data_IF_057794337088
#
_entry.id   IF_057794337088
#
_cell.length_a   1.000
_cell.length_b   1.000
_cell.length_c   1.000
_cell.angle_alpha   90.00
_cell.angle_beta   90.00
_cell.angle_gamma   90.00
#
_symmetry.space_group_name_H-M   'P 1'
#
loop_
_entity.id
_entity.type
_entity.pdbx_description
1 polymer ?
#
# COMPACT_ATOMS: atom_id res chain seq x y z
N UNK A 1 54.54 19.32 68.44
CA UNK A 1 53.72 18.51 68.46
C UNK A 1 53.22 18.41 67.21
N UNK A 2 54.13 17.44 66.17
CA UNK A 2 53.22 16.91 64.88
C UNK A 2 53.44 17.59 63.97
N UNK A 3 53.73 17.19 62.36
CA UNK A 3 55.08 16.30 62.44
C UNK A 3 54.53 16.70 60.13
N UNK A 4 55.87 16.71 59.96
CA UNK A 4 55.89 15.58 58.62
C UNK A 4 54.83 15.64 57.35
N UNK A 5 55.18 16.85 55.99
CA UNK A 5 55.45 16.50 55.16
C UNK A 5 55.24 15.21 54.02
N UNK A 6 55.05 15.53 52.52
CA UNK A 6 54.37 15.03 51.58
C UNK A 6 54.06 13.49 50.83
N UNK A 7 53.09 13.51 50.13
CA UNK A 7 53.03 13.18 48.82
C UNK A 7 51.84 13.15 48.56
N UNK A 8 52.55 13.09 46.79
CA UNK A 8 51.20 12.76 45.23
C UNK A 8 50.96 11.38 44.85
N UNK A 9 49.35 11.86 44.83
CA UNK A 9 48.74 10.83 43.99
C UNK A 9 47.41 11.42 43.17
N UNK A 10 48.09 12.01 41.77
CA UNK A 10 46.70 11.72 40.64
C UNK A 10 46.05 10.76 40.60
N UNK A 11 44.33 10.66 41.04
CA UNK A 11 43.44 10.01 41.00
C UNK A 11 42.56 10.30 40.15
N UNK A 12 42.25 9.82 39.21
CA UNK A 12 41.43 9.41 38.06
C UNK A 12 40.23 10.51 37.70
N UNK A 13 40.56 11.05 36.57
CA UNK A 13 39.69 11.70 35.80
C UNK A 13 38.00 10.51 35.51
N UNK A 14 37.20 10.64 35.64
CA UNK A 14 35.66 9.89 36.05
C UNK A 14 35.39 10.31 34.41
N UNK A 15 36.06 9.50 33.57
CA UNK A 15 35.20 9.40 32.11
C UNK A 15 33.82 9.32 32.24
N UNK A 16 32.28 9.47 31.60
CA UNK A 16 31.43 8.95 31.78
C UNK A 16 31.63 8.05 30.82
N UNK A 17 31.81 6.83 31.08
CA UNK A 17 31.19 5.33 30.41
C UNK A 17 30.51 5.63 29.47
N UNK A 18 30.49 5.30 27.93
CA UNK A 18 29.08 5.64 26.96
C UNK A 18 28.76 4.29 27.54
N UNK A 19 27.63 4.41 27.86
CA UNK A 19 26.80 3.13 28.01
C UNK A 19 26.27 2.81 26.39
N UNK A 20 26.84 1.91 25.72
CA UNK A 20 26.33 1.98 24.72
C UNK A 20 25.23 1.52 24.57
N UNK A 21 23.89 2.15 24.38
CA UNK A 21 22.73 2.13 24.30
C UNK A 21 22.41 0.73 23.90
N UNK A 22 21.74 0.13 24.75
CA UNK A 22 21.40 -1.12 23.99
C UNK A 22 20.08 -1.58 22.97
N UNK A 23 20.29 -1.84 21.91
CA UNK A 23 19.00 -1.83 21.03
C UNK A 23 18.12 -2.26 21.71
N UNK A 24 16.74 -1.70 21.41
CA UNK A 24 15.58 -2.06 21.84
C UNK A 24 15.35 -3.40 21.85
N UNK A 25 14.01 -4.19 23.20
CA UNK A 25 14.03 -5.22 22.68
C UNK A 25 12.60 -5.13 21.43
N UNK A 26 12.29 -6.47 20.93
CA UNK A 26 11.16 -6.59 20.47
C UNK A 26 10.01 -7.01 21.12
N UNK A 27 9.04 -5.98 20.88
CA UNK A 27 7.91 -5.98 21.62
C UNK A 27 7.24 -7.54 21.09
N UNK A 28 7.16 -8.48 22.41
CA UNK A 28 6.08 -9.55 21.69
C UNK A 28 4.62 -8.98 21.87
N UNK A 29 3.22 -9.11 20.98
CA UNK A 29 2.18 -8.81 21.68
C UNK A 29 1.22 -9.53 22.47
N UNK A 30 1.89 -10.41 22.79
CA UNK A 30 0.68 -11.19 24.00
C UNK A 30 1.17 -10.89 25.10
N UNK A 31 2.44 -9.71 25.06
CA UNK A 31 2.58 -9.28 26.90
C UNK A 31 2.34 -7.78 26.79
N UNK A 32 1.81 -7.06 25.79
CA UNK A 32 1.77 -5.42 25.41
C UNK A 32 0.22 -5.35 25.24
N UNK A 33 0.20 -5.90 24.33
CA UNK A 33 -1.39 -5.68 23.67
C UNK A 33 -2.84 -6.75 24.69
N UNK A 34 -3.40 -6.33 25.48
CA UNK A 34 -4.66 -6.55 26.62
C UNK A 34 -5.52 -7.78 25.46
N UNK A 35 -5.99 -7.63 24.36
CA UNK A 35 -6.57 -8.31 23.35
C UNK A 35 -5.85 -9.69 23.04
N UNK A 36 -4.87 -9.68 22.47
CA UNK A 36 -3.85 -10.60 22.07
C UNK A 36 -3.32 -11.30 23.19
N UNK A 37 -2.98 -10.67 24.34
CA UNK A 37 -2.94 -11.10 25.61
C UNK A 37 -4.04 -12.07 25.91
N UNK A 38 -5.47 -12.15 25.91
CA UNK A 38 -6.56 -12.72 26.34
C UNK A 38 -6.73 -13.72 25.03
N UNK A 39 -6.12 -13.22 23.76
CA UNK A 39 -6.66 -14.55 23.12
C UNK A 39 -5.32 -15.25 22.67
N UNK A 40 -4.02 -15.38 23.22
CA UNK A 40 -3.12 -15.94 23.32
C UNK A 40 -3.45 -17.72 24.35
N UNK A 41 -4.29 -16.89 24.94
CA UNK A 41 -4.99 -18.60 26.15
C UNK A 41 -5.04 -19.65 25.47
N UNK A 42 -5.94 -19.28 24.05
CA UNK A 42 -6.39 -20.89 23.16
C UNK A 42 -4.62 -20.89 22.54
N UNK A 43 -3.84 -20.71 22.07
CA UNK A 43 -2.51 -21.13 21.84
C UNK A 43 -1.49 -21.39 23.14
N UNK A 44 -2.10 -21.70 24.22
CA UNK A 44 -1.15 -21.63 24.92
C UNK A 44 -0.11 -20.98 26.28
N UNK A 45 -1.26 -19.67 26.33
CA UNK A 45 -0.86 -18.55 26.74
C UNK A 45 0.09 -17.53 26.28
N UNK A 46 -0.07 -16.16 27.02
CA UNK A 46 0.97 -15.27 26.88
C UNK A 46 2.98 -15.76 26.86
N UNK A 47 3.58 -15.35 26.25
CA UNK A 47 5.00 -15.41 26.22
C UNK A 47 5.47 -15.35 27.18
N UNK A 48 5.88 -16.46 27.78
CA UNK A 48 6.84 -16.89 29.07
C UNK A 48 8.10 -16.32 29.33
N UNK A 49 7.96 -15.97 30.37
CA UNK A 49 9.72 -14.98 31.10
C UNK A 49 10.67 -15.54 30.83
N UNK A 50 10.90 -17.08 30.67
CA UNK A 50 12.18 -17.76 30.07
C UNK A 50 12.58 -17.10 28.54
N UNK A 51 11.35 -17.24 27.90
CA UNK A 51 10.98 -16.90 26.10
C UNK A 51 12.18 -16.43 25.80
N UNK A 52 13.09 -16.43 25.10
CA UNK A 52 14.29 -15.42 24.31
C UNK A 52 13.50 -14.09 23.70
N UNK A 53 13.73 -13.10 23.44
CA UNK A 53 12.99 -11.91 23.04
C UNK A 53 14.19 -11.40 22.53
N UNK A 54 14.11 -11.06 21.29
CA UNK A 54 15.15 -10.69 19.86
C UNK A 54 15.38 -9.56 20.24
N UNK A 55 16.62 -8.75 20.16
CA UNK A 55 16.43 -7.21 19.98
C UNK A 55 16.06 -6.61 18.13
N UNK A 56 15.73 -5.39 18.45
CA UNK A 56 15.43 -5.08 17.02
C UNK A 56 16.16 -4.74 15.85
N UNK A 57 17.66 -5.46 16.77
CA UNK A 57 18.96 -5.22 15.71
C UNK A 57 19.14 -6.50 15.37
N UNK A 58 18.36 -7.98 15.77
CA UNK A 58 18.71 -8.85 15.49
C UNK A 58 17.92 -9.15 13.83
N UNK A 59 19.14 -9.39 12.83
CA UNK A 59 18.49 -9.74 11.33
C UNK A 59 17.74 -10.90 10.93
N UNK A 60 18.05 -11.59 12.03
CA UNK A 60 17.54 -13.39 11.71
C UNK A 60 15.71 -13.00 12.53
N UNK A 61 15.43 -12.12 13.82
CA UNK A 61 14.56 -12.26 14.32
C UNK A 61 13.66 -11.03 13.43
N UNK A 62 13.71 -10.20 12.78
CA UNK A 62 13.10 -9.20 11.54
C UNK A 62 13.01 -9.80 10.85
N UNK A 63 13.62 -11.22 10.01
CA UNK A 63 13.32 -11.48 8.93
C UNK A 63 12.04 -12.80 9.17
N UNK A 64 12.18 -13.41 10.18
CA UNK A 64 11.35 -14.37 11.09
C UNK A 64 10.06 -13.40 10.87
N UNK A 65 9.43 -12.13 11.54
CA UNK A 65 8.68 -11.63 11.63
C UNK A 65 8.21 -11.31 10.13
N UNK A 66 9.03 -10.68 9.29
CA UNK A 66 8.48 -10.42 8.21
C UNK A 66 7.91 -11.49 7.22
N UNK A 67 8.82 -12.72 7.50
CA UNK A 67 8.42 -14.16 6.54
C UNK A 67 7.34 -14.44 6.93
N UNK A 68 6.46 -14.35 8.16
CA UNK A 68 5.17 -14.48 8.74
C UNK A 68 4.23 -13.85 8.31
N UNK A 69 4.57 -12.45 8.07
CA UNK A 69 3.45 -11.14 7.92
C UNK A 69 3.48 -11.54 6.51
N UNK A 70 4.44 -11.82 5.67
CA UNK A 70 4.08 -12.03 3.98
C UNK A 70 3.13 -13.55 3.94
N UNK A 71 3.74 -13.96 4.80
CA UNK A 71 2.61 -15.76 4.79
C UNK A 71 1.36 -15.22 4.93
N UNK A 72 0.68 -14.61 6.22
CA UNK A 72 -0.95 -13.99 6.82
C UNK A 72 -1.16 -13.53 5.58
N UNK A 73 -0.47 -12.35 4.96
CA UNK A 73 -0.94 -11.17 3.37
C UNK A 73 -0.96 -12.27 2.88
N UNK A 74 -0.42 -13.33 2.31
CA UNK A 74 -0.53 -14.16 1.03
C UNK A 74 -2.02 -15.29 1.48
N UNK A 75 -2.03 -15.31 2.62
CA UNK A 75 -2.87 -15.55 3.35
C UNK A 75 -4.09 -15.18 2.64
N UNK A 76 -4.38 -13.98 3.43
CA UNK A 76 -5.60 -12.80 3.15
C UNK A 76 -5.77 -12.98 2.07
N UNK A 77 -4.78 -12.30 1.25
CA UNK A 77 -5.30 -12.09 -0.07
C UNK A 77 -5.61 -13.36 -0.79
N UNK A 78 -5.39 -14.45 -0.80
CA UNK A 78 -5.48 -15.91 -1.06
C UNK A 78 -6.94 -15.96 -1.27
N UNK A 79 -7.41 -16.63 0.33
CA UNK A 79 -9.05 -16.29 0.78
C UNK A 79 -9.37 -15.25 0.12
N UNK A 80 -9.22 -13.97 -0.41
CA UNK A 80 -9.65 -13.15 -0.99
C UNK A 80 -10.06 -13.44 -2.62
N UNK A 81 -8.88 -13.86 -3.16
CA UNK A 81 -8.91 -14.35 -4.55
C UNK A 81 -9.91 -15.56 -4.44
N UNK A 82 -10.13 -16.89 -3.33
CA UNK A 82 -10.80 -17.82 -3.58
C UNK A 82 -12.35 -17.65 -3.51
N UNK A 83 -12.74 -16.07 -2.92
CA UNK A 83 -14.06 -16.24 -2.76
C UNK A 83 -14.42 -15.82 -4.04
N UNK A 84 -13.61 -15.41 -4.96
CA UNK A 84 -13.98 -14.72 -6.69
C UNK A 84 -14.08 -15.79 -7.45
N UNK A 85 -14.02 -17.28 -6.79
CA UNK A 85 -14.21 -18.36 -7.57
C UNK A 85 -15.19 -18.80 -8.74
N UNK A 86 -16.69 -18.35 -8.10
CA UNK A 86 -17.64 -18.38 -8.56
C UNK A 86 -18.08 -17.66 -9.69
N UNK A 87 -17.95 -16.30 -9.67
CA UNK A 87 -17.24 -15.15 -11.08
C UNK A 87 -15.95 -15.49 -11.59
N UNK A 88 -15.23 -15.88 -11.40
CA UNK A 88 -13.70 -16.32 -12.19
C UNK A 88 -14.16 -17.60 -12.90
N UNK A 89 -14.88 -18.40 -12.37
CA UNK A 89 -15.42 -19.69 -13.31
C UNK A 89 -15.87 -19.24 -14.91
N UNK A 90 -17.36 -18.28 -14.56
CA UNK A 90 -17.85 -17.28 -15.78
C UNK A 90 -17.09 -16.60 -15.78
N UNK A 91 -15.71 -16.10 -16.18
CA UNK A 91 -15.38 -15.10 -16.78
C UNK A 91 -15.92 -13.80 -16.68
N UNK A 92 -16.67 -13.93 -15.37
CA UNK A 92 -17.93 -12.32 -14.75
C UNK A 92 -18.90 -12.38 -16.04
N UNK A 93 -19.13 -13.57 -17.30
CA UNK A 93 -20.11 -13.39 -17.92
C UNK A 93 -21.01 -14.09 -17.37
N UNK A 94 -21.24 -14.58 -16.12
CA UNK A 94 -22.57 -15.42 -15.70
C UNK A 94 -23.91 -14.45 -15.87
N UNK A 95 -24.88 -15.09 -15.93
CA UNK A 95 -26.48 -14.19 -15.98
C UNK A 95 -27.01 -14.18 -14.26
N UNK A 96 -27.23 -13.02 -14.60
CA UNK A 96 -28.20 -12.08 -13.55
C UNK A 96 -27.00 -10.94 -12.84
N UNK A 97 -27.07 -11.19 -11.10
CA UNK A 97 -26.74 -10.59 -10.24
C UNK A 97 -25.80 -11.68 -9.33
N UNK A 98 -24.88 -12.66 -10.05
CA UNK A 98 -24.33 -13.55 -9.61
C UNK A 98 -23.31 -12.94 -8.71
N UNK A 99 -22.30 -11.67 -9.34
CA UNK A 99 -21.28 -11.13 -8.41
C UNK A 99 -22.00 -10.72 -7.13
N UNK A 100 -22.85 -10.20 -7.42
CA UNK A 100 -23.22 -9.38 -5.83
C UNK A 100 -23.87 -10.30 -4.87
N UNK A 101 -24.90 -11.62 -5.22
CA UNK A 101 -25.50 -12.75 -4.56
C UNK A 101 -23.92 -13.57 -4.12
N UNK A 102 -22.70 -13.56 -4.89
CA UNK A 102 -21.84 -14.56 -4.48
C UNK A 102 -20.59 -13.40 -3.79
N UNK A 103 -20.62 -12.08 -3.75
CA UNK A 103 -19.84 -11.84 -3.10
C UNK A 103 -18.59 -11.88 -3.71
N UNK A 104 -18.48 -11.71 -5.63
CA UNK A 104 -17.65 -12.03 -6.02
C UNK A 104 -16.97 -10.78 -6.98
N UNK A 105 -17.95 -9.46 -6.84
CA UNK A 105 -17.65 -8.25 -7.55
C UNK A 105 -16.46 -7.83 -7.39
N UNK A 106 -15.82 -7.34 -8.22
CA UNK A 106 -14.61 -6.93 -8.84
C UNK A 106 -14.49 -6.02 -9.81
N UNK A 107 -13.90 -5.23 -10.22
CA UNK A 107 -13.54 -4.05 -11.35
C UNK A 107 -12.82 -4.38 -12.41
N UNK A 108 -12.18 -5.34 -11.74
CA UNK A 108 -11.24 -5.47 -12.71
C UNK A 108 -11.69 -6.42 -14.43
N UNK A 109 -12.45 -7.19 -14.64
CA UNK A 109 -12.55 -8.17 -15.47
C UNK A 109 -14.10 -6.57 -16.69
N UNK A 110 -14.56 -5.95 -15.44
CA UNK A 110 -15.04 -4.41 -15.94
C UNK A 110 -14.43 -3.77 -16.65
N UNK A 111 -13.22 -3.45 -16.25
CA UNK A 111 -12.54 -2.69 -17.30
C UNK A 111 -12.45 -3.08 -18.33
N UNK A 112 -11.80 -4.69 -18.13
CA UNK A 112 -11.24 -5.09 -19.97
C UNK A 112 -12.03 -4.42 -20.66
N UNK A 113 -13.91 -5.23 -20.47
CA UNK A 113 -14.33 -4.91 -21.76
C UNK A 113 -15.15 -3.40 -21.45
N UNK A 114 -15.13 -2.62 -20.50
CA UNK A 114 -15.71 -1.28 -20.43
C UNK A 114 -14.69 -0.32 -20.73
N UNK A 115 -13.31 -0.58 -20.85
CA UNK A 115 -12.18 0.45 -21.45
C UNK A 115 -11.76 0.61 -22.63
N UNK A 116 -12.19 -0.74 -23.43
CA UNK A 116 -12.01 -1.48 -24.67
C UNK A 116 -10.76 -2.00 -24.69
N UNK A 117 -10.30 -2.77 -23.51
CA UNK A 117 -8.83 -3.44 -23.89
C UNK A 117 -9.21 -4.75 -24.34
N UNK A 118 -10.67 -5.56 -24.32
CA UNK A 118 -10.57 -6.86 -25.48
C UNK A 118 -10.80 -6.48 -26.78
N UNK A 119 -11.07 -5.00 -27.35
CA UNK A 119 -10.77 -4.46 -28.89
C UNK A 119 -9.32 -3.97 -28.49
N UNK A 120 -8.44 -4.22 -27.94
CA UNK A 120 -6.85 -4.02 -28.06
C UNK A 120 -7.04 -2.46 -28.24
N UNK A 121 -7.81 -1.44 -27.51
CA UNK A 121 -7.18 0.15 -27.68
C UNK A 121 -6.26 0.55 -26.37
N UNK A 122 -5.34 1.15 -27.19
CA UNK A 122 -4.44 1.38 -26.28
C UNK A 122 -5.00 2.83 -25.48
N UNK A 123 -5.05 2.73 -23.54
CA UNK A 123 -5.39 3.32 -23.14
C UNK A 123 -4.75 5.25 -23.62
N UNK A 124 -5.56 6.21 -23.17
CA UNK A 124 -5.35 7.64 -23.16
C UNK A 124 -5.22 8.07 -24.76
N UNK A 125 -4.81 7.05 -25.35
CA UNK A 125 -4.99 7.10 -27.36
C UNK A 125 -6.04 6.92 -27.94
N UNK A 126 -6.97 6.23 -27.57
CA UNK A 126 -7.74 5.14 -28.33
C UNK A 126 -9.01 5.66 -27.16
N UNK A 127 -10.57 5.75 -27.85
CA UNK A 127 -11.83 5.91 -27.18
C UNK A 127 -12.47 5.33 -27.88
N UNK A 128 -13.70 4.45 -27.67
CA UNK A 128 -14.79 4.25 -28.39
C UNK A 128 -16.30 4.56 -27.63
N UNK A 129 -16.75 5.85 -28.08
CA UNK A 129 -18.03 6.38 -27.36
C UNK A 129 -19.12 5.35 -27.45
N UNK A 130 -19.37 5.06 -28.84
CA UNK A 130 -19.94 4.41 -29.21
C UNK A 130 -20.26 2.78 -29.09
N UNK A 131 -18.94 2.61 -27.88
CA UNK A 131 -19.43 1.42 -27.05
C UNK A 131 -19.06 1.31 -26.05
N UNK A 132 -19.79 3.02 -25.42
CA UNK A 132 -19.46 3.14 -23.77
C UNK A 132 -18.20 3.52 -23.62
N UNK A 133 -17.29 3.49 -24.10
CA UNK A 133 -15.82 3.90 -23.71
C UNK A 133 -15.39 5.22 -24.24
N UNK A 134 -15.59 6.06 -22.86
CA UNK A 134 -15.31 7.41 -23.32
C UNK A 134 -14.09 7.95 -22.97
N UNK A 135 -12.82 6.95 -22.62
CA UNK A 135 -11.24 7.21 -21.98
C UNK A 135 -11.22 6.51 -20.51
N UNK A 136 -10.05 6.28 -19.67
CA UNK A 136 -9.74 5.65 -18.74
C UNK A 136 -9.71 6.77 -18.02
N UNK A 137 -10.20 6.18 -16.54
CA UNK A 137 -10.84 6.63 -15.36
C UNK A 137 -9.46 6.65 -14.47
N UNK A 138 -8.70 5.83 -15.02
CA UNK A 138 -7.47 6.23 -13.98
C UNK A 138 -6.43 7.00 -14.18
N UNK A 139 -5.68 7.53 -13.48
CA UNK A 139 -4.53 7.89 -13.61
C UNK A 139 -3.32 7.17 -14.11
N UNK A 140 -2.10 8.13 -14.87
CA UNK A 140 -0.88 6.74 -15.56
C UNK A 140 -0.63 6.07 -15.59
N UNK A 141 0.14 6.57 -13.90
CA UNK A 141 0.83 4.60 -13.69
C UNK A 141 -0.21 3.71 -13.02
N UNK A 142 -1.47 3.47 -12.60
CA UNK A 142 -2.46 2.73 -12.82
C UNK A 142 -2.93 2.11 -13.64
N UNK A 143 -3.29 3.25 -14.81
CA UNK A 143 -3.43 2.67 -16.55
C UNK A 143 -2.36 2.00 -17.11
N UNK A 144 -1.13 2.59 -16.89
CA UNK A 144 -0.04 1.54 -17.21
C UNK A 144 0.08 0.10 -16.81
N UNK A 145 0.12 0.05 -15.43
CA UNK A 145 -0.45 -1.41 -14.66
C UNK A 145 -1.41 -2.18 -15.54
N UNK A 146 -2.70 -1.47 -15.99
CA UNK A 146 -4.24 -1.67 -16.44
C UNK A 146 -3.07 -2.39 -18.00
N UNK A 147 -2.52 -0.95 -18.72
CA UNK A 147 -2.40 -1.89 -19.84
C UNK A 147 -1.53 -2.94 -19.96
N UNK A 148 -0.37 -2.72 -19.30
CA UNK A 148 0.61 -4.30 -19.19
C UNK A 148 -0.12 -5.63 -19.04
N UNK A 149 -1.17 -5.49 -17.61
CA UNK A 149 -1.88 -6.73 -17.12
C UNK A 149 -3.10 -6.94 -18.75
N UNK A 150 -3.42 -5.98 -19.80
CA UNK A 150 -4.05 -6.68 -21.03
C UNK A 150 -3.29 -6.71 -21.80
N UNK A 151 -2.14 -6.48 -21.89
CA UNK A 151 -1.20 -6.63 -23.29
C UNK A 151 -0.80 -8.17 -23.08
N UNK A 152 -0.19 -8.62 -21.44
CA UNK A 152 -0.28 -10.42 -21.09
C UNK A 152 -0.94 -11.34 -21.23
N UNK A 153 -2.15 -10.20 -20.63
CA UNK A 153 -3.76 -10.94 -20.86
C UNK A 153 -3.94 -11.51 -22.57
N UNK A 154 -4.00 -10.64 -23.60
CA UNK A 154 -4.48 -11.18 -24.50
C UNK A 154 -2.96 -11.97 -25.56
N UNK A 155 -2.01 -11.80 -24.75
CA UNK A 155 -0.84 -12.99 -25.10
C UNK A 155 -1.15 -14.35 -24.68
N UNK A 156 -1.60 -14.48 -23.01
CA UNK A 156 -1.85 -15.92 -22.71
C UNK A 156 -3.09 -16.50 -23.11
N UNK A 157 -4.03 -15.35 -23.22
CA UNK A 157 -5.66 -16.16 -23.61
C UNK A 157 -5.85 -16.21 -24.95
N UNK A 158 -6.22 -17.49 -25.59
CA UNK A 158 -6.52 -17.61 -26.77
C UNK A 158 -8.00 -16.81 -27.01
N UNK A 159 -9.33 -17.20 -26.05
CA UNK A 159 -10.21 -16.48 -26.37
C UNK A 159 -10.71 -15.32 -24.89
N UNK A 160 -11.41 -14.25 -25.64
CA UNK A 160 -11.85 -13.27 -25.16
C UNK A 160 -12.19 -13.34 -23.43
N UNK A 161 -12.83 -14.50 -23.17
CA UNK A 161 -13.04 -14.88 -21.69
C UNK A 161 -11.93 -15.54 -21.29
N UNK A 162 -11.20 -16.07 -21.55
CA UNK A 162 -9.66 -16.65 -20.99
C UNK A 162 -8.47 -15.51 -20.54
N UNK A 163 -8.69 -14.61 -22.11
CA UNK A 163 -8.17 -13.50 -21.96
C UNK A 163 -8.54 -12.31 -20.59
N UNK A 164 -10.11 -12.68 -20.38
CA UNK A 164 -10.05 -12.01 -19.02
C UNK A 164 -9.84 -12.31 -17.54
N UNK A 165 -9.90 -13.45 -17.67
CA UNK A 165 -9.05 -14.52 -16.71
C UNK A 165 -7.86 -14.30 -16.62
N UNK A 166 -7.07 -14.18 -17.50
CA UNK A 166 -5.42 -13.69 -17.41
C UNK A 166 -5.70 -12.27 -16.97
N UNK A 167 -6.50 -11.24 -17.42
CA UNK A 167 -6.23 -10.25 -16.99
C UNK A 167 -6.73 -9.89 -15.30
N UNK A 168 -7.53 -10.82 -15.01
CA UNK A 168 -7.54 -10.58 -13.11
C UNK A 168 -5.96 -11.53 -12.54
N UNK A 169 -6.05 -12.29 -13.16
CA UNK A 169 -4.81 -13.02 -12.78
C UNK A 169 -3.67 -12.59 -12.63
N UNK A 170 -2.79 -11.86 -13.62
CA UNK A 170 -2.41 -10.69 -13.88
C UNK A 170 -2.32 -9.59 -12.92
N UNK A 171 -3.13 -9.06 -13.21
CA UNK A 171 -3.71 -7.64 -12.20
C UNK A 171 -4.05 -8.28 -10.23
N UNK A 172 -4.06 -9.46 -10.49
CA UNK A 172 -3.72 -9.93 -8.94
C UNK A 172 -2.15 -10.28 -8.73
N UNK A 173 -1.46 -10.60 -9.36
CA UNK A 173 -0.43 -10.97 -9.19
C UNK A 173 0.55 -9.26 -8.85
N UNK A 174 0.27 -8.08 -9.73
CA UNK A 174 0.46 -7.13 -9.41
C UNK A 174 0.36 -6.96 -7.85
N UNK A 175 -0.75 -6.60 -7.37
CA UNK A 175 -1.36 -6.48 -6.09
C UNK A 175 -1.21 -7.54 -5.03
N UNK A 176 -0.61 -8.62 -5.11
CA UNK A 176 0.06 -9.30 -4.64
C UNK A 176 1.39 -8.87 -4.06
N UNK A 177 1.74 -8.76 -5.22
CA UNK A 177 3.39 -7.70 -4.89
C UNK A 177 3.51 -6.75 -4.26
N UNK A 178 2.64 -5.71 -4.69
CA UNK A 178 2.36 -4.12 -4.03
C UNK A 178 1.75 -4.53 -2.39
N UNK A 179 1.14 -5.14 -2.12
CA UNK A 179 0.94 -5.78 -0.63
C UNK A 179 1.87 -6.16 0.07
N UNK A 180 3.02 -7.38 -0.20
CA UNK A 180 4.34 -7.63 -0.05
C UNK A 180 5.09 -6.43 0.34
N UNK A 181 4.89 -5.55 -0.60
CA UNK A 181 5.84 -4.15 -0.60
C UNK A 181 5.60 -3.40 1.03
N UNK A 182 4.12 -3.00 0.40
CA UNK A 182 3.49 -2.79 2.19
C UNK A 182 3.40 -2.84 3.30
N UNK A 183 3.20 -4.22 3.41
CA UNK A 183 3.75 -4.90 4.81
C UNK A 183 4.64 -4.87 5.51
N UNK A 184 5.98 -4.84 4.04
CA UNK A 184 7.61 -4.77 4.64
C UNK A 184 7.97 -3.36 5.05
N UNK A 185 7.02 -2.47 4.46
CA UNK A 185 6.73 -1.12 4.51
C UNK A 185 6.48 -0.21 5.81
N UNK A 186 5.39 -1.31 6.42
CA UNK A 186 4.66 -0.93 7.60
C UNK A 186 5.13 -1.61 8.93
N UNK A 187 5.94 -3.18 8.56
CA UNK A 187 7.00 -3.22 9.38
C UNK A 187 8.25 -2.62 9.73
N UNK A 188 8.80 -1.93 8.85
CA UNK A 188 9.98 -0.66 8.75
C UNK A 188 9.46 0.56 9.75
N UNK A 189 8.04 1.19 9.86
CA UNK A 189 7.47 2.12 9.81
C UNK A 189 7.26 1.48 11.55
N UNK A 190 6.69 0.79 11.89
CA UNK A 190 6.33 0.14 13.44
C UNK A 190 7.40 -0.03 14.39
N UNK A 191 8.46 0.47 13.82
CA UNK A 191 9.38 0.40 15.29
C UNK A 191 9.76 -0.61 15.75
N UNK A 192 9.33 -0.45 17.15
CA UNK A 192 9.95 -1.74 18.48
C UNK A 192 8.80 -2.67 18.43
N UNK A 193 7.65 -2.30 17.85
CA UNK A 193 6.41 -3.76 17.60
C UNK A 193 6.02 -3.93 16.17
N UNK A 194 7.06 -5.00 15.54
CA UNK A 194 6.89 -5.34 13.82
C UNK A 194 5.85 -5.78 14.12
N UNK A 195 5.16 -6.49 14.96
CA UNK A 195 3.82 -7.35 14.83
C UNK A 195 2.62 -6.85 14.79
N UNK A 196 2.56 -5.21 14.54
CA UNK A 196 1.53 -4.61 14.77
C UNK A 196 1.24 -4.10 12.88
N UNK A 197 2.15 -4.69 12.20
CA UNK A 197 1.92 -4.73 10.94
C UNK A 197 1.04 -5.88 10.40
N UNK A 198 0.75 -7.19 11.43
CA UNK A 198 -0.58 -7.97 11.46
C UNK A 198 -1.97 -7.39 11.33
N UNK A 199 -1.98 -5.89 11.43
CA UNK A 199 -3.29 -5.18 11.54
C UNK A 199 -3.42 -5.17 9.94
N UNK A 200 -2.36 -4.87 8.83
CA UNK A 200 -2.33 -4.68 8.11
C UNK A 200 -2.36 -6.10 6.73
N UNK A 201 -1.70 -7.30 7.44
CA UNK A 201 -1.50 -8.03 7.00
C UNK A 201 -2.91 -9.41 7.02
N UNK A 202 -4.14 -8.94 8.20
CA UNK A 202 -4.87 -9.95 8.40
C UNK A 202 -6.17 -8.91 8.18
N UNK A 203 -5.87 -7.53 7.75
CA UNK A 203 -7.17 -6.78 7.71
C UNK A 203 -8.36 -6.87 6.68
N UNK A 204 -9.48 -7.26 7.36
CA UNK A 204 -10.69 -7.52 6.53
C UNK A 204 -11.18 -6.87 5.19
N UNK A 205 -10.45 -5.79 5.54
CA UNK A 205 -10.47 -4.77 3.86
C UNK A 205 -9.41 -5.22 3.24
N UNK A 206 -8.29 -6.13 3.52
CA UNK A 206 -7.72 -6.73 2.36
C UNK A 206 -8.25 -7.96 2.15
N UNK A 207 -8.70 -8.75 2.83
CA UNK A 207 -9.43 -9.66 2.07
C UNK A 207 -10.80 -9.69 1.47
N UNK A 208 -11.68 -8.99 1.67
CA UNK A 208 -13.01 -8.19 1.38
C UNK A 208 -12.94 -7.40 0.13
N UNK A 209 -11.70 -6.56 -0.12
CA UNK A 209 -11.48 -5.20 -1.26
C UNK A 209 -10.17 -5.43 -1.47
N UNK A 210 -9.34 -6.41 -1.78
CA UNK A 210 -7.95 -6.25 -1.88
C UNK A 210 -8.06 -6.42 -3.28
N UNK A 211 -8.89 -6.98 -4.16
CA UNK A 211 -8.77 -7.30 -5.70
C UNK A 211 -9.70 -6.99 -6.09
N UNK A 212 -10.76 -6.09 -5.07
CA UNK A 212 -11.21 -5.06 -6.22
C UNK A 212 -11.00 -4.26 -7.09
N UNK A 213 -9.71 -3.39 -6.98
CA UNK A 213 -9.07 -2.33 -7.79
C UNK A 213 -7.97 -2.20 -7.60
N UNK A 214 -7.53 -1.37 -8.20
CA UNK A 214 -5.98 -1.15 -8.28
C UNK A 214 -5.07 -0.50 -6.97
N UNK A 215 -6.11 -0.36 -6.10
CA UNK A 215 -5.58 1.06 -5.01
C UNK A 215 -4.58 0.58 -4.65
N UNK A 216 -4.12 -1.16 -4.38
CA UNK A 216 -3.19 -1.70 -3.74
C UNK A 216 -1.42 -1.05 -3.55
N UNK A 217 -1.37 -0.29 -5.26
CA UNK A 217 0.31 0.06 -5.71
C UNK A 217 0.26 1.39 -5.18
N UNK A 218 -1.21 2.20 -4.89
CA UNK A 218 -1.36 3.59 -4.17
C UNK A 218 -0.78 3.55 -2.74
N UNK A 219 -1.26 2.65 -1.97
CA UNK A 219 -1.01 1.81 -0.21
C UNK A 219 0.32 1.39 -0.82
N UNK A 220 1.29 0.59 -1.28
CA UNK A 220 2.27 0.32 -1.22
C UNK A 220 2.93 1.39 -1.65
N UNK A 221 3.26 2.74 -2.07
CA UNK A 221 3.68 3.47 -2.74
C UNK A 221 3.83 4.84 -1.65
N UNK A 222 2.61 4.92 -1.24
CA UNK A 222 2.39 5.31 -0.22
C UNK A 222 2.54 5.58 1.32
N UNK A 223 3.21 4.11 1.49
CA UNK A 223 3.65 3.24 2.69
C UNK A 223 4.91 3.46 2.63
N UNK A 224 5.68 3.05 1.10
CA UNK A 224 7.25 3.13 1.41
C UNK A 224 7.46 4.55 1.22
N UNK A 225 6.65 5.73 1.09
CA UNK A 225 6.87 7.22 0.77
C UNK A 225 6.98 7.65 2.55
N UNK A 226 6.02 7.38 3.25
CA UNK A 226 6.25 7.06 5.11
C UNK A 226 7.38 6.83 5.53
N UNK A 227 7.55 5.24 5.12
CA UNK A 227 8.51 4.66 5.61
C UNK A 227 10.43 5.69 5.23
N UNK A 228 10.00 6.37 4.26
CA UNK A 228 11.24 7.29 3.75
C UNK A 228 11.23 8.19 4.70
N UNK A 229 10.29 9.10 4.59
CA UNK A 229 10.25 10.10 5.66
C UNK A 229 10.79 9.58 6.71
N UNK A 230 9.99 8.86 7.50
CA UNK A 230 10.45 8.25 8.91
C UNK A 230 11.47 8.09 8.99
N UNK A 231 12.58 8.07 8.06
CA UNK A 231 14.24 7.33 7.80
C UNK A 231 14.91 8.64 7.22
N UNK A 232 14.02 9.54 7.26
CA UNK A 232 14.94 11.44 6.98
C UNK A 232 15.24 11.55 5.52
N UNK A 233 14.39 10.93 4.53
CA UNK A 233 15.55 10.44 3.05
C UNK A 233 13.64 11.40 2.79
N UNK A 234 13.70 12.92 2.37
CA UNK A 234 12.65 13.58 2.05
C UNK A 234 12.48 13.22 0.30
N UNK A 235 13.37 13.47 -0.41
CA UNK A 235 13.36 13.30 -1.57
C UNK A 235 13.00 11.44 -1.84
N UNK A 236 12.79 10.96 -1.69
CA UNK A 236 12.94 9.66 -1.71
C UNK A 236 11.29 9.30 -1.55
N UNK A 237 10.32 9.88 -0.32
CA UNK A 237 9.31 10.13 0.32
C UNK A 237 8.79 10.96 -0.86
N UNK A 238 8.87 11.81 -1.11
CA UNK A 238 8.17 12.59 -2.19
C UNK A 238 8.39 12.28 -3.62
N UNK A 239 9.29 11.85 -4.10
CA UNK A 239 8.97 10.12 -5.31
C UNK A 239 8.30 9.36 -5.25
N UNK A 240 8.09 8.49 -4.24
CA UNK A 240 6.69 7.80 -4.09
C UNK A 240 6.07 8.23 -3.81
N UNK A 241 5.65 9.54 -3.49
CA UNK A 241 4.17 10.02 -3.15
C UNK A 241 3.51 10.47 -4.24
N UNK A 242 4.28 10.93 -5.01
CA UNK A 242 3.94 11.46 -6.30
C UNK A 242 3.34 10.69 -7.33
N UNK A 243 4.52 9.36 -7.17
CA UNK A 243 3.87 8.18 -8.21
C UNK A 243 2.91 7.32 -7.82
N UNK A 244 2.54 7.29 -6.23
CA UNK A 244 1.65 7.13 -5.89
C UNK A 244 0.48 7.78 -5.99
N UNK A 245 0.58 9.28 -6.22
CA UNK A 245 -0.64 10.39 -7.21
C UNK A 245 -0.84 9.75 -7.85
N UNK A 246 0.21 9.73 -8.82
CA UNK A 246 0.04 9.33 -10.25
C UNK A 246 -0.81 7.93 -10.67
N UNK A 247 -1.04 6.81 -9.33
CA UNK A 247 -2.16 5.89 -9.33
C UNK A 247 -3.43 5.64 -8.56
N UNK A 248 -2.99 6.91 -7.62
CA UNK A 248 -4.78 7.46 -7.05
C UNK A 248 -4.34 8.30 -6.31
N UNK A 249 -5.56 9.57 -6.20
CA UNK A 249 -4.95 11.09 -5.97
C UNK A 249 -4.52 10.71 -4.39
N UNK A 250 -5.10 10.19 -3.63
CA UNK A 250 -4.87 10.10 -2.13
C UNK A 250 -3.57 10.66 -1.68
N UNK A 251 -2.33 9.76 -2.35
CA UNK A 251 -0.96 9.64 -1.30
C UNK A 251 -0.29 11.42 -1.31
N UNK A 252 -1.17 12.28 -2.34
CA UNK A 252 -0.71 13.84 -2.51
C UNK A 252 -1.17 13.90 -1.44
N UNK A 253 -2.27 13.83 -0.25
CA UNK A 253 -2.83 14.31 0.67
C UNK A 253 -1.65 14.51 1.91
N UNK A 254 -0.79 13.28 1.79
CA UNK A 254 0.18 13.11 2.80
C UNK A 254 0.97 13.77 3.05
N UNK A 255 1.03 14.85 1.96
CA UNK A 255 2.07 16.39 1.61
C UNK A 255 1.37 17.65 2.82
N UNK A 256 0.36 17.27 3.30
CA UNK A 256 -0.58 18.08 4.21
C UNK A 256 -0.08 18.16 5.37
N UNK A 257 -0.13 16.94 6.27
CA UNK A 257 0.13 16.77 7.02
C UNK A 257 1.72 16.84 7.81
N UNK A 258 2.37 16.65 6.81
CA UNK A 258 3.67 16.53 6.64
C UNK A 258 4.39 18.06 6.43
N UNK A 259 3.44 18.88 5.89
CA UNK A 259 3.51 20.32 5.94
C UNK A 259 3.38 20.94 6.98
N UNK A 260 2.47 20.85 8.04
CA UNK A 260 1.63 20.82 9.39
C UNK A 260 2.69 21.03 10.26
N UNK A 261 3.61 20.04 10.49
CA UNK A 261 4.63 18.57 10.91
C UNK A 261 5.44 19.86 11.05
N UNK A 262 5.99 19.57 9.01
CA UNK A 262 7.39 20.87 9.08
C UNK A 262 7.42 22.30 9.73
N UNK A 263 6.31 22.80 9.60
CA UNK A 263 5.99 24.17 9.80
C UNK A 263 5.90 24.65 11.00
N UNK A 264 5.42 23.39 11.96
CA UNK A 264 6.02 23.63 13.37
C UNK A 264 6.99 23.41 13.89
N UNK A 265 7.81 22.32 12.98
CA UNK A 265 9.17 22.14 13.89
C UNK A 265 10.00 22.62 13.26
N UNK A 266 10.26 23.50 12.14
CA UNK A 266 11.50 24.80 11.42
C UNK A 266 11.95 24.21 10.56
N UNK A 267 11.02 23.02 9.53
CA UNK A 267 12.14 22.04 9.36
C UNK A 267 11.15 21.85 7.47
N UNK A 268 11.35 23.25 6.85
CA UNK A 268 10.30 23.45 5.94
C UNK A 268 11.19 23.21 4.27
N UNK A 269 12.86 22.87 4.56
CA UNK A 269 13.64 22.63 3.69
C UNK A 269 13.29 21.05 3.37
N UNK A 270 12.92 20.49 3.89
CA UNK A 270 12.38 18.84 4.11
C UNK A 270 11.26 18.66 3.67
N UNK A 271 10.18 19.45 3.91
CA UNK A 271 9.24 19.37 3.34
C UNK A 271 9.03 19.85 1.94
N UNK A 272 9.81 21.19 1.90
CA UNK A 272 9.97 21.46 0.30
C UNK A 272 10.39 20.68 -0.48
N UNK A 273 12.00 19.54 -0.58
CA UNK A 273 12.52 18.66 -1.00
C UNK A 273 12.02 17.97 -1.07
N UNK A 274 10.68 17.47 -0.50
CA UNK A 274 9.61 16.03 -0.80
C UNK A 274 8.42 16.75 -1.31
N UNK A 275 7.98 18.01 -1.63
CA UNK A 275 6.86 18.24 -2.36
C UNK A 275 7.86 18.81 -4.06
N UNK A 276 8.56 19.25 -3.94
CA UNK A 276 9.35 19.42 -5.27
C UNK A 276 9.38 17.97 -5.76
N UNK A 277 10.00 16.96 -5.05
CA UNK A 277 10.47 15.61 -5.60
C UNK A 277 8.96 14.84 -6.02
N UNK A 278 7.78 15.21 -5.42
CA UNK A 278 6.37 14.35 -5.58
C UNK A 278 5.98 15.13 -7.05
N UNK A 279 6.16 16.42 -7.18
CA UNK A 279 5.46 17.28 -8.19
C UNK A 279 6.23 16.57 -9.59
N UNK A 280 7.72 16.42 -9.24
CA UNK A 280 8.62 16.30 -10.41
C UNK A 280 8.62 14.32 -10.80
N UNK A 281 7.98 13.68 -9.74
CA UNK A 281 8.14 12.65 -10.14
C UNK A 281 6.61 12.12 -11.01
N UNK A 282 5.61 12.77 -10.22
CA UNK A 282 3.86 12.81 -10.79
C UNK A 282 4.24 13.75 -12.26
N UNK A 283 5.41 14.60 -12.63
CA UNK A 283 5.03 15.06 -13.63
C UNK A 283 5.74 14.42 -14.77
N UNK A 284 7.02 13.90 -14.07
CA UNK A 284 7.81 12.60 -15.23
C UNK A 284 6.51 11.88 -16.00
N UNK A 285 5.99 10.86 -15.15
CA UNK A 285 5.10 10.06 -15.76
C UNK A 285 3.63 10.62 -16.35
N UNK A 286 3.22 12.00 -15.88
CA UNK A 286 1.99 12.51 -16.80
C UNK A 286 2.72 12.95 -17.41
N UNK A 287 3.90 13.80 -18.19
CA UNK A 287 3.81 14.88 -19.20
C UNK A 287 4.02 13.98 -20.44
N UNK A 288 4.44 12.79 -20.38
CA UNK A 288 4.60 12.00 -21.43
C UNK A 288 3.03 11.48 -22.28
N UNK A 289 2.39 11.53 -21.48
CA UNK A 289 0.96 11.35 -21.91
C UNK A 289 0.10 12.53 -21.76
N UNK A 290 0.25 13.34 -21.11
CA UNK A 290 0.10 14.89 -21.68
C UNK A 290 0.13 15.29 -23.65
N UNK A 291 1.43 15.09 -23.18
CA UNK A 291 2.12 15.59 -24.57
C UNK A 291 1.10 14.86 -26.04
N UNK A 292 1.47 12.94 -25.81
CA UNK A 292 0.61 12.54 -26.91
C UNK A 292 -0.66 12.07 -26.84
N UNK A 293 -1.17 12.43 -25.73
CA UNK A 293 -2.69 12.15 -25.64
C UNK A 293 -3.11 13.20 -24.69
N UNK A 294 -3.26 14.39 -24.84
CA UNK A 294 -3.91 15.13 -23.59
C UNK A 294 -5.24 15.06 -23.37
N UNK A 295 -6.36 14.88 -24.49
CA UNK A 295 -7.70 14.39 -24.45
C UNK A 295 -7.91 13.31 -23.60
N UNK A 296 -7.35 12.53 -23.64
CA UNK A 296 -7.31 10.77 -22.55
C UNK A 296 -6.66 11.00 -21.40
N UNK A 297 -5.95 11.84 -21.18
CA UNK A 297 -5.37 12.45 -19.71
C UNK A 297 -6.01 13.09 -19.03
N UNK A 298 -6.53 14.23 -19.69
CA UNK A 298 -7.34 14.92 -19.27
C UNK A 298 -8.86 14.55 -18.17
N UNK A 299 -9.08 13.13 -19.17
CA UNK A 299 -10.78 12.30 -19.10
C UNK A 299 -10.32 12.15 -17.69
N UNK A 300 -9.45 11.91 -17.10
CA UNK A 300 -9.52 11.21 -15.79
C UNK A 300 -10.37 12.35 -14.67
N UNK A 301 -9.37 13.46 -15.08
CA UNK A 301 -9.65 14.62 -13.90
C UNK A 301 -11.81 15.04 -14.32
N UNK A 302 -12.18 15.82 -15.67
CA UNK A 302 -13.33 15.58 -16.01
C UNK A 302 -14.26 14.26 -15.34
N UNK A 303 -13.82 13.30 -15.66
CA UNK A 303 -14.37 12.03 -14.85
C UNK A 303 -14.76 12.15 -13.43
N UNK A 304 -13.86 12.00 -12.74
CA UNK A 304 -13.85 12.40 -11.23
C UNK A 304 -14.62 13.63 -11.03
N UNK A 305 -14.87 15.02 -11.51
CA UNK A 305 -15.51 16.18 -11.28
C UNK A 305 -17.07 15.84 -11.63
N UNK A 306 -17.16 15.03 -12.86
CA UNK A 306 -18.48 15.17 -12.86
C UNK A 306 -19.29 13.61 -12.50
N UNK A 307 -18.23 12.90 -11.42
CA UNK A 307 -19.13 11.30 -10.83
C UNK A 307 -20.28 11.54 -10.14
N UNK A 308 -21.34 11.23 -10.64
CA UNK A 308 -22.56 11.13 -9.51
C UNK A 308 -21.86 10.37 -8.36
N UNK A 309 -23.19 10.87 -7.40
CA UNK A 309 -23.15 9.68 -6.25
C UNK A 309 -22.99 8.44 -6.47
N UNK A 310 -21.99 7.83 -5.62
CA UNK A 310 -21.66 6.09 -5.65
C UNK A 310 -22.24 5.53 -5.12
N UNK A 311 -22.99 4.34 -5.40
CA UNK A 311 -23.90 2.86 -4.90
C UNK A 311 -23.29 2.60 -3.65
N UNK A 312 -22.42 3.06 -3.12
CA UNK A 312 -21.68 2.27 -1.68
C UNK A 312 -21.76 3.86 -0.83
N UNK A 313 -21.77 4.74 -1.28
CA UNK A 313 -22.15 6.30 -0.70
C UNK A 313 -23.59 6.47 1.20
N UNK A 314 -23.16 6.74 1.68
CA UNK A 314 -24.68 7.15 2.53
C UNK A 314 -25.52 8.35 2.06
N UNK A 315 -24.65 8.74 1.25
CA UNK A 315 -25.82 10.13 0.14
C UNK A 315 -26.49 9.81 -0.68
N UNK A 316 -26.23 8.53 -1.64
CA UNK A 316 -26.52 7.66 -2.01
C UNK A 316 -27.87 6.87 -1.61
N UNK A 317 -27.88 6.63 -0.54
CA UNK A 317 -28.91 6.23 0.58
C UNK A 317 -30.09 7.02 1.01
N UNK A 318 -29.29 8.16 1.37
CA UNK A 318 -29.88 9.45 1.79
C UNK A 318 -30.39 9.92 0.68
N UNK A 319 -30.61 9.95 -0.52
CA UNK A 319 -31.08 10.56 -2.01
C UNK A 319 -32.01 9.46 -2.68
N UNK A 320 -32.24 8.52 -2.08
CA UNK A 320 -32.77 7.51 -2.85
C UNK A 320 -34.23 7.29 -1.88
N UNK A 321 -33.79 7.18 -0.07
CA UNK A 321 -34.85 6.83 0.83
C UNK A 321 -35.28 7.81 1.17
N UNK A 322 -35.22 9.55 0.89
CA UNK A 322 -35.61 10.59 1.46
C UNK A 322 -35.75 11.19 0.30
#
# INVERSE_FOLDING_TARGET
MSSDVSEEAAGSSGEPASRTAQAPILVAPSLDDPVVNAASDALGGPLGGHAWRPRLTSRGAITTVARVLVLLTLLTLGLGVAQRSPCYKTAWNGSGKQQYNHLCYTDVPYMYYGRGFDKKLTPYRQSDPAGGNNGLEYPVVAGAAMETAALLAQQLGDTTPDQVRWFYDVTTWFLIAFSIICVLAVIGLAGRRPWDAAMFALAPGLLLTGTINWDLIAVALASVGMLAWARGRPVLAGVMLGLGSATKLYPVFLLVPLLVLCWRAGRMRQWSSAAGAAAVSWLAVNAPVMVFAFHGWKYFFTFNDNRPIDLGSPWFAIRHWW
#
